data_IF_894354011860
#
_entry.id   IF_894354011860
#
_cell.length_a   1.000
_cell.length_b   1.000
_cell.length_c   1.000
_cell.angle_alpha   90.00
_cell.angle_beta   90.00
_cell.angle_gamma   90.00
#
_symmetry.space_group_name_H-M   'P 1'
#
loop_
_entity.id
_entity.type
_entity.pdbx_description
1 polymer ?
#
# COMPACT_ATOMS: atom_id res chain seq x y z
N UNK A 1 -4.44 15.77 12.07
CA UNK A 1 -4.92 14.92 11.09
C UNK A 1 -6.01 14.61 11.44
N UNK A 2 -7.49 15.66 10.55
CA UNK A 2 -8.65 15.08 10.26
C UNK A 2 -9.06 13.27 10.45
N UNK A 3 -9.68 12.80 11.28
CA UNK A 3 -9.77 11.28 11.54
C UNK A 3 -10.52 10.47 10.00
N UNK A 4 -11.35 10.99 9.20
CA UNK A 4 -11.43 10.44 8.52
C UNK A 4 -10.38 10.34 7.29
N UNK A 5 -9.18 11.08 7.43
CA UNK A 5 -8.15 11.10 6.07
C UNK A 5 -7.33 10.22 6.93
N UNK A 6 -6.80 10.11 8.60
CA UNK A 6 -5.92 9.16 8.95
C UNK A 6 -6.71 7.51 8.44
N UNK A 7 -7.70 7.52 8.71
CA UNK A 7 -8.44 5.89 8.50
C UNK A 7 -8.02 5.88 6.80
N UNK A 8 -8.42 6.55 5.70
CA UNK A 8 -8.51 6.15 4.26
C UNK A 8 -6.78 6.30 4.13
N UNK A 9 -5.74 7.00 4.85
CA UNK A 9 -4.57 6.22 4.62
C UNK A 9 -4.26 5.13 5.32
N UNK A 10 -4.74 4.51 6.25
CA UNK A 10 -4.81 3.36 7.41
C UNK A 10 -5.04 2.04 6.16
N UNK A 11 -6.51 2.56 5.19
CA UNK A 11 -6.87 0.99 4.37
C UNK A 11 -5.46 1.18 3.02
N UNK A 12 -4.97 2.34 2.80
CA UNK A 12 -3.87 2.28 1.84
C UNK A 12 -2.58 1.44 2.22
N UNK A 13 -2.42 1.38 3.64
CA UNK A 13 -1.62 0.85 4.22
C UNK A 13 -1.81 -0.86 4.27
N UNK A 14 -2.84 -1.10 4.56
CA UNK A 14 -3.45 -2.60 4.45
C UNK A 14 -3.81 -2.87 3.08
N UNK A 15 -3.78 -2.35 2.02
CA UNK A 15 -3.95 -2.39 0.47
C UNK A 15 -2.68 -2.48 -0.04
N UNK A 16 -1.71 -1.74 0.60
CA UNK A 16 0.23 -1.91 0.38
C UNK A 16 -0.03 -3.58 0.55
N UNK A 17 -0.14 -4.20 1.85
CA UNK A 17 0.19 -5.23 2.17
C UNK A 17 -0.64 -6.38 1.82
N UNK A 18 -1.80 -6.22 1.23
CA UNK A 18 -2.75 -7.26 0.54
C UNK A 18 -2.09 -7.19 -1.00
N UNK A 19 -1.83 -6.36 -1.73
CA UNK A 19 -1.53 -6.18 -2.89
C UNK A 19 0.02 -7.48 -3.28
N UNK A 20 1.34 -6.64 -2.01
CA UNK A 20 2.97 -7.38 -2.09
C UNK A 20 1.91 -8.97 -1.93
N UNK A 21 1.02 -9.43 -0.79
CA UNK A 21 0.57 -11.02 -1.25
C UNK A 21 0.15 -11.54 -2.00
N UNK A 22 -0.72 -10.65 -2.57
CA UNK A 22 -1.18 -11.09 -3.88
C UNK A 22 0.61 -11.60 -5.37
N UNK A 23 1.36 -10.60 -5.42
CA UNK A 23 2.30 -10.13 -5.85
C UNK A 23 2.94 -11.73 -5.46
N UNK A 24 3.12 -12.16 -4.62
CA UNK A 24 3.90 -13.48 -4.18
C UNK A 24 3.23 -14.49 -4.51
N UNK A 25 2.02 -14.59 -4.78
CA UNK A 25 1.15 -15.71 -5.22
C UNK A 25 1.51 -16.52 -6.42
N UNK A 26 2.01 -18.01 -6.51
CA UNK A 26 2.32 -18.57 -8.06
C UNK A 26 1.09 -18.21 -8.93
N UNK A 27 -0.25 -18.37 -8.59
CA UNK A 27 -1.06 -18.31 -9.79
C UNK A 27 -1.21 -17.12 -9.70
N UNK A 28 -1.20 -15.64 -9.37
CA UNK A 28 -0.76 -14.29 -9.73
C UNK A 28 0.68 -14.13 -10.73
N UNK A 29 1.34 -14.59 -10.36
CA UNK A 29 2.72 -14.65 -11.05
C UNK A 29 2.69 -15.28 -11.96
N UNK A 30 1.42 -15.92 -12.23
CA UNK A 30 1.14 -16.85 -13.49
C UNK A 30 0.45 -16.02 -14.52
N UNK A 31 -0.62 -15.41 -13.80
CA UNK A 31 -1.43 -14.24 -15.27
C UNK A 31 -0.75 -12.97 -14.99
N UNK A 32 -0.07 -12.83 -16.41
CA UNK A 32 0.73 -11.65 -16.53
C UNK A 32 -0.29 -10.40 -16.26
N UNK A 33 -1.40 -10.31 -16.76
CA UNK A 33 -2.29 -9.26 -16.75
C UNK A 33 -2.51 -8.79 -15.50
N UNK A 34 -3.63 -9.66 -14.68
CA UNK A 34 -3.44 -9.38 -12.95
C UNK A 34 -1.96 -9.16 -12.68
N UNK A 35 -1.07 -9.76 -12.13
CA UNK A 35 0.34 -9.19 -11.77
C UNK A 35 0.79 -7.91 -12.19
N UNK A 36 0.66 -7.27 -14.05
CA UNK A 36 1.16 -6.38 -14.16
C UNK A 36 -0.17 -5.28 -13.50
N UNK A 37 -0.86 -5.14 -13.28
CA UNK A 37 -2.38 -4.06 -12.67
C UNK A 37 -1.92 -4.45 -11.17
N UNK A 38 -2.08 -5.07 -10.68
CA UNK A 38 -1.38 -5.03 -9.27
C UNK A 38 0.21 -4.08 -9.09
N UNK A 39 0.89 -4.47 -10.05
CA UNK A 39 2.37 -3.91 -10.07
C UNK A 39 1.94 -2.40 -10.17
N UNK A 40 0.90 -2.07 -11.07
CA UNK A 40 0.86 -0.72 -11.22
C UNK A 40 0.35 -0.17 -10.22
N UNK A 41 -1.18 -0.72 -9.42
CA UNK A 41 -1.77 -0.09 -8.04
C UNK A 41 -0.42 -0.24 -7.27
N UNK A 42 0.29 -1.03 -6.99
CA UNK A 42 1.42 -0.99 -6.01
C UNK A 42 2.37 0.42 -6.02
N UNK A 43 2.65 0.23 -7.45
CA UNK A 43 3.37 2.06 -7.27
C UNK A 43 2.63 3.12 -7.36
N UNK A 44 1.73 3.08 -7.70
CA UNK A 44 0.88 4.28 -7.18
C UNK A 44 0.02 4.49 -6.06
N UNK A 45 0.37 3.82 -5.25
CA UNK A 45 -0.16 3.56 -3.26
C UNK A 45 1.02 4.19 -2.85
N UNK A 46 2.59 3.40 -3.18
CA UNK A 46 3.54 3.38 -2.06
C UNK A 46 4.11 4.63 -2.00
N UNK A 47 4.18 5.33 -2.60
CA UNK A 47 4.88 7.12 -2.38
C UNK A 47 3.78 7.48 -1.40
N UNK A 48 2.28 7.04 -1.07
CA UNK A 48 1.44 7.85 -0.61
C UNK A 48 1.54 7.34 1.08
N UNK A 49 1.91 5.81 0.57
CA UNK A 49 1.88 4.99 1.95
C UNK A 49 3.48 5.39 2.83
N UNK A 50 4.60 5.25 2.19
CA UNK A 50 5.68 5.95 2.37
C UNK A 50 5.95 6.49 3.28
N UNK A 51 5.43 7.99 2.68
CA UNK A 51 5.38 9.16 3.48
C UNK A 51 4.26 9.24 4.52
N UNK A 52 3.14 8.50 4.50
CA UNK A 52 2.35 8.47 6.05
C UNK A 52 2.92 7.61 6.85
N UNK A 53 3.66 6.60 6.71
CA UNK A 53 4.68 5.72 7.29
C UNK A 53 5.70 6.86 8.47
N UNK A 54 6.39 7.56 7.51
CA UNK A 54 7.61 8.71 7.64
C UNK A 54 6.84 9.72 8.55
N UNK A 55 5.63 9.82 8.39
CA UNK A 55 4.62 10.88 9.45
C UNK A 55 4.58 10.51 10.71
N UNK A 56 3.83 8.97 10.77
CA UNK A 56 3.66 8.37 11.47
C UNK A 56 4.65 7.98 12.81
N UNK A 57 6.17 7.44 11.96
CA UNK A 57 7.31 7.66 13.05
C UNK A 57 7.43 9.06 13.49
N UNK A 58 7.44 9.90 12.92
CA UNK A 58 7.43 11.72 13.74
C UNK A 58 6.94 11.72 14.34
N UNK A 59 5.74 11.57 14.62
CA UNK A 59 4.36 11.96 15.01
C UNK A 59 4.47 11.30 16.77
N UNK A 60 5.40 9.39 16.64
CA UNK A 60 5.33 8.89 17.59
C UNK A 60 6.88 9.47 18.75
N UNK A 61 7.82 9.84 18.08
CA UNK A 61 8.77 10.11 18.60
C UNK A 61 8.93 11.65 18.95
N UNK A 62 7.92 12.43 19.35
CA UNK A 62 6.96 13.86 19.93
C UNK A 62 6.49 13.69 21.32
#
# INVERSE_FOLDING_TARGET
MNSQMRTKLEHLLERREEINALLADPGVIGDQNTFRDLSIELADISPVVDHFEQYQALDTEL
#
